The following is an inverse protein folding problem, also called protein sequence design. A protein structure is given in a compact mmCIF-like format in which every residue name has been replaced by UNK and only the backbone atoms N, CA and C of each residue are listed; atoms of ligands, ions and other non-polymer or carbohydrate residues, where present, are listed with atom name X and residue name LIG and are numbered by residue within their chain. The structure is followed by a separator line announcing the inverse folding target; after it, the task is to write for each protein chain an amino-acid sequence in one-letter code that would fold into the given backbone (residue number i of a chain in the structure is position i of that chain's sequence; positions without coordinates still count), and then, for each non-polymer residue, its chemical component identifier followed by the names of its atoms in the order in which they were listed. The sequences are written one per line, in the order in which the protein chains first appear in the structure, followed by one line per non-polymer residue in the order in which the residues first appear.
data_IF_918320284858
#
_entry.id   IF_918320284858
#
_cell.length_a   1.000
_cell.length_b   1.000
_cell.length_c   1.000
_cell.angle_alpha   90.00
_cell.angle_beta   90.00
_cell.angle_gamma   90.00
#
_symmetry.space_group_name_H-M   'P 1'
#
loop_
_entity.id
_entity.type
_entity.pdbx_description
1 polymer ?
#
# COMPACT_ATOMS: atom_id res chain seq x y z
N UNK A 1 8.57 -9.03 20.02
CA UNK A 1 8.12 -9.50 19.06
C UNK A 1 8.20 -10.79 18.25
N UNK A 2 6.79 -11.32 18.54
CA UNK A 2 7.10 -13.03 17.69
C UNK A 2 7.08 -12.51 16.81
N UNK A 3 8.03 -12.70 15.75
CA UNK A 3 8.19 -12.45 14.41
C UNK A 3 7.20 -13.77 13.53
N UNK A 4 7.02 -15.13 14.21
CA UNK A 4 6.32 -15.72 13.61
C UNK A 4 4.70 -16.11 13.50
N UNK A 5 4.07 -14.76 14.93
CA UNK A 5 3.22 -14.32 14.84
C UNK A 5 2.69 -13.46 13.77
N UNK A 6 3.68 -12.66 13.72
CA UNK A 6 2.95 -11.93 12.56
C UNK A 6 3.27 -11.82 11.01
N UNK A 7 4.35 -13.00 11.11
CA UNK A 7 4.13 -13.95 9.75
C UNK A 7 2.69 -14.60 9.32
N UNK A 8 2.49 -15.06 10.69
CA UNK A 8 0.98 -16.15 10.03
C UNK A 8 -0.13 -15.43 10.21
N UNK A 9 -0.19 -13.77 11.03
CA UNK A 9 -1.35 -12.88 10.67
C UNK A 9 -1.18 -12.11 9.06
N UNK A 10 -0.28 -11.85 8.60
CA UNK A 10 0.05 -11.75 7.23
C UNK A 10 -0.23 -12.35 6.31
N UNK A 11 0.10 -14.45 6.61
CA UNK A 11 -0.23 -15.20 5.48
C UNK A 11 -1.58 -15.31 5.58
N UNK A 12 -2.43 -14.95 6.97
CA UNK A 12 -3.63 -15.30 7.00
C UNK A 12 -4.35 -14.20 6.37
N UNK A 13 -3.83 -12.52 6.39
CA UNK A 13 -3.96 -11.38 5.61
C UNK A 13 -4.34 -11.49 4.13
N UNK A 14 -3.41 -12.12 4.03
CA UNK A 14 -3.25 -12.58 2.28
C UNK A 14 -4.20 -13.62 1.69
N UNK A 15 -5.17 -14.26 3.29
CA UNK A 15 -5.69 -15.46 2.40
C UNK A 15 -7.18 -14.58 2.16
N UNK A 16 -7.31 -13.70 3.11
CA UNK A 16 -8.27 -12.83 3.00
C UNK A 16 -9.09 -13.57 3.98
N UNK A 17 -8.51 -13.88 5.04
CA UNK A 17 -9.21 -14.81 6.73
C UNK A 17 -10.10 -13.45 7.14
N UNK A 18 -11.04 -13.31 7.27
CA UNK A 18 -11.56 -11.98 8.06
C UNK A 18 -11.67 -11.97 9.60
N UNK A 19 -11.16 -13.28 10.32
CA UNK A 19 -11.08 -13.41 11.58
C UNK A 19 -9.78 -12.37 12.14
N UNK A 20 -8.76 -12.56 10.71
CA UNK A 20 -7.43 -11.90 11.30
C UNK A 20 -7.66 -10.28 11.40
N UNK A 21 -8.72 -9.88 10.88
CA UNK A 21 -9.00 -8.69 10.94
C UNK A 21 -9.42 -7.95 11.91
N UNK A 22 -10.44 -8.39 12.32
CA UNK A 22 -10.91 -8.68 13.30
C UNK A 22 -10.59 -8.81 15.17
N UNK A 23 -9.30 -9.52 15.20
CA UNK A 23 -7.89 -9.56 15.32
C UNK A 23 -7.33 -8.93 16.21
N UNK A 24 -6.92 -8.17 14.62
CA UNK A 24 -6.07 -6.55 14.77
C UNK A 24 -6.82 -5.87 14.91
N UNK A 25 -8.06 -5.43 14.79
CA UNK A 25 -8.47 -4.33 15.46
C UNK A 25 -9.23 -4.35 16.88
N UNK A 26 -9.31 -5.21 17.65
CA UNK A 26 -9.41 -5.48 18.88
C UNK A 26 -8.20 -5.33 19.76
N UNK A 27 -7.04 -5.64 19.17
CA UNK A 27 -5.42 -5.25 20.17
C UNK A 27 -4.74 -4.75 19.62
N UNK A 28 -5.40 -2.95 20.62
CA UNK A 28 -4.52 -1.98 20.06
C UNK A 28 -2.69 -1.77 20.29
N UNK A 29 -1.96 -2.89 20.82
CA UNK A 29 -0.64 -3.60 20.83
C UNK A 29 0.09 -3.57 19.26
N UNK A 30 -1.11 -4.02 18.57
CA UNK A 30 -1.12 -4.52 17.25
C UNK A 30 -0.62 -3.42 16.26
N UNK A 31 -1.48 -2.24 16.83
CA UNK A 31 -0.61 -0.75 16.01
C UNK A 31 1.33 -0.64 15.59
N UNK A 32 1.68 -1.21 16.26
CA UNK A 32 3.02 -1.51 16.15
C UNK A 32 3.44 -2.39 14.99
N UNK A 33 3.28 -3.25 15.31
CA UNK A 33 2.99 -4.49 14.40
C UNK A 33 2.51 -3.84 12.60
N UNK A 34 1.44 -3.52 12.52
CA UNK A 34 0.39 -3.39 11.69
C UNK A 34 1.78 -2.23 10.69
N UNK A 35 2.41 -1.01 11.35
CA UNK A 35 2.92 -0.25 10.83
C UNK A 35 4.80 -0.47 10.59
N UNK A 36 5.13 -1.84 11.36
CA UNK A 36 6.31 -2.42 10.74
C UNK A 36 6.32 -2.94 9.51
N UNK A 37 4.97 -3.66 9.32
CA UNK A 37 4.62 -4.60 8.15
C UNK A 37 4.78 -3.91 6.78
N UNK A 38 3.44 -2.60 7.15
CA UNK A 38 3.14 -1.51 6.19
C UNK A 38 4.92 -1.39 5.85
N UNK A 39 5.79 -0.64 6.60
CA UNK A 39 7.45 -0.31 6.55
C UNK A 39 8.06 -1.12 5.36
N UNK A 40 7.67 -2.14 6.09
CA UNK A 40 8.26 -4.10 5.53
C UNK A 40 8.20 -3.87 3.65
N UNK A 41 6.91 -4.02 3.39
CA UNK A 41 6.15 -3.95 2.24
C UNK A 41 6.38 -2.77 1.69
N UNK A 42 6.42 -1.58 1.94
CA UNK A 42 7.40 -0.47 1.10
C UNK A 42 8.50 -0.83 1.10
N UNK A 43 9.34 -1.02 1.68
CA UNK A 43 10.75 -0.95 1.14
C UNK A 43 10.69 -2.61 0.27
N UNK A 44 10.38 -3.40 0.23
CA UNK A 44 10.06 -4.37 -0.67
C UNK A 44 9.55 -4.06 -1.99
N UNK A 45 8.39 -3.29 -1.79
CA UNK A 45 7.75 -2.53 -2.87
C UNK A 45 8.82 -1.29 -3.75
N UNK A 46 9.64 -0.87 -2.78
CA UNK A 46 10.34 0.40 -3.55
C UNK A 46 11.77 -0.37 -4.06
N UNK A 47 11.81 -1.67 -3.46
CA UNK A 47 13.33 -2.95 -4.10
C UNK A 47 12.80 -3.32 -5.43
N UNK A 48 11.78 -3.03 -5.23
CA UNK A 48 11.08 -4.24 -6.73
C UNK A 48 11.30 -2.75 -8.04
N UNK A 49 10.67 -1.52 -7.40
CA UNK A 49 10.86 -0.30 -8.71
C UNK A 49 11.95 -0.33 -8.92
N UNK A 50 13.25 -0.32 -7.53
CA UNK A 50 14.54 -0.17 -8.03
C UNK A 50 15.63 -1.02 -9.06
N UNK A 51 14.73 -2.35 -8.97
CA UNK A 51 15.37 -3.30 -9.73
C UNK A 51 14.63 -2.97 -11.16
N UNK A 52 13.49 -2.57 -11.22
CA UNK A 52 12.86 -2.43 -12.69
C UNK A 52 13.45 -1.09 -13.27
N UNK A 53 13.75 0.17 -12.22
CA UNK A 53 14.40 1.14 -12.48
C UNK A 53 16.07 1.07 -12.86
N UNK A 54 16.28 -0.11 -12.66
CA UNK A 54 17.80 -0.37 -13.22
C UNK A 54 18.34 -0.72 -14.54
N UNK A 55 16.72 -1.38 -14.97
CA UNK A 55 16.61 -1.84 -16.49
C UNK A 55 16.40 -0.85 -17.32
N UNK A 56 15.46 0.92 -16.60
CA UNK A 56 14.94 1.04 -17.69
C UNK A 56 15.85 2.30 -17.23
N UNK A 57 15.94 2.81 -16.62
CA UNK A 57 16.29 4.73 -15.93
C UNK A 57 17.95 5.19 -15.52
N UNK A 58 18.60 3.77 -15.45
CA UNK A 58 20.19 3.49 -14.86
C UNK A 58 19.99 4.02 -13.39
N UNK A 59 21.24 3.99 -12.78
CA UNK A 59 21.61 3.51 -11.30
C UNK A 59 20.98 4.63 -10.75
N UNK A 60 21.63 6.09 -11.10
CA UNK A 60 21.17 7.02 -10.57
C UNK A 60 19.11 7.50 -10.31
N UNK A 61 18.61 6.89 -11.39
CA UNK A 61 17.34 7.31 -11.62
C UNK A 61 16.85 6.28 -10.47
N UNK A 62 17.35 4.84 -10.75
CA UNK A 62 17.04 3.55 -9.75
C UNK A 62 16.61 3.86 -8.14
N UNK A 63 17.91 4.69 -7.93
CA UNK A 63 17.99 5.29 -6.10
C UNK A 63 17.06 6.42 -6.08
N UNK A 64 16.77 7.13 -6.77
CA UNK A 64 15.97 8.21 -6.23
C UNK A 64 14.31 7.89 -6.65
N UNK A 65 14.02 6.74 -7.48
CA UNK A 65 12.79 5.79 -7.70
C UNK A 65 12.45 5.18 -6.43
N UNK A 66 13.32 4.07 -5.31
CA UNK A 66 13.38 3.73 -4.42
C UNK A 66 12.90 4.51 -3.27
N UNK A 67 13.88 5.73 -2.92
CA UNK A 67 13.80 6.94 -1.87
C UNK A 67 12.18 7.46 -2.01
N UNK A 68 11.86 7.61 -3.27
CA UNK A 68 10.84 8.48 -3.39
C UNK A 68 9.29 7.44 -3.16
N UNK A 69 9.18 6.14 -4.14
CA UNK A 69 8.53 5.09 -3.99
C UNK A 69 8.21 4.54 -2.51
N UNK A 70 9.19 4.61 -1.35
CA UNK A 70 9.09 3.85 -0.36
C UNK A 70 8.31 5.13 0.66
N UNK A 71 8.82 6.09 0.41
CA UNK A 71 8.22 7.55 0.82
C UNK A 71 6.56 7.14 0.47
N UNK A 72 6.36 7.20 -0.79
CA UNK A 72 5.38 7.89 -1.33
C UNK A 72 4.31 6.35 -1.11
N UNK A 73 4.60 4.89 -1.01
CA UNK A 73 3.71 3.80 -0.34
C UNK A 73 3.72 4.21 1.01
N UNK A 74 4.33 4.42 2.07
CA UNK A 74 4.19 4.81 2.94
C UNK A 74 2.80 6.03 3.17
N UNK A 75 3.22 7.47 2.58
CA UNK A 75 2.53 8.33 2.80
C UNK A 75 0.72 7.80 2.31
N UNK A 76 1.10 7.39 0.87
CA UNK A 76 -0.11 7.11 0.25
C UNK A 76 -1.00 6.01 1.43
N UNK A 77 -0.16 5.05 2.13
CA UNK A 77 -1.04 4.06 3.25
C UNK A 77 -1.69 5.14 3.90
N UNK A 78 -1.07 5.88 4.66
CA UNK A 78 -1.55 6.91 5.47
C UNK A 78 -2.70 7.37 5.33
N UNK A 79 -2.55 8.26 3.87
CA UNK A 79 -3.54 8.98 3.14
C UNK A 79 -4.98 7.77 3.35
N UNK A 80 -4.78 6.42 2.61
CA UNK A 80 -5.46 5.98 2.12
C UNK A 80 -6.20 5.29 3.27
N UNK A 81 -5.77 5.03 4.46
CA UNK A 81 -5.84 4.22 6.06
C UNK A 81 -6.96 5.84 6.68
N UNK A 82 -6.85 7.03 6.19
CA UNK A 82 -7.37 7.73 6.63
C UNK A 82 -8.81 8.13 5.92
N UNK A 83 -8.60 8.28 5.00
CA UNK A 83 -9.92 8.74 4.03
C UNK A 83 -10.57 7.43 4.13
N UNK A 84 -10.46 6.16 4.30
CA UNK A 84 -11.29 4.84 4.47
C UNK A 84 -11.90 5.48 5.89
N UNK A 85 -11.10 5.50 6.74
CA UNK A 85 -11.79 6.11 8.20
C UNK A 85 -12.69 7.05 7.63
N UNK A 86 -12.50 8.02 7.04
CA UNK A 86 -13.28 10.16 7.22
C UNK A 86 -14.46 9.40 6.58
N UNK A 87 -14.58 8.60 5.37
CA UNK A 87 -15.74 8.30 3.95
C UNK A 87 -16.80 7.05 5.01
N UNK A 88 -15.40 6.19 6.08
CA UNK A 88 -16.27 5.19 6.63
C UNK A 88 -17.29 5.84 7.53
N UNK A 89 -16.92 6.58 8.43
CA UNK A 89 -17.58 7.03 10.17
C UNK A 89 -18.45 8.14 9.50
N UNK A 90 -18.08 9.34 7.96
CA UNK A 90 -18.62 10.23 8.27
C UNK A 90 -19.88 10.37 6.67
N UNK A 91 -19.47 8.96 5.78
CA UNK A 91 -20.38 9.28 5.10
C UNK A 91 -21.29 7.85 5.03
N UNK A 92 -20.70 6.46 5.92
CA UNK A 92 -21.14 5.30 5.73
C UNK A 92 -21.61 5.13 7.18
N UNK A 93 -21.63 6.13 8.25
CA UNK A 93 -21.87 5.76 9.60
C UNK A 93 -21.31 4.57 9.68
N UNK A 94 -19.78 4.17 9.96
CA UNK A 94 -19.12 2.93 10.52
C UNK A 94 -18.67 3.21 11.70
N UNK A 95 -18.97 2.41 12.52
CA UNK A 95 -18.54 2.09 14.09
C UNK A 95 -17.43 2.03 14.40
N UNK A 96 -16.33 2.97 13.80
CA UNK A 96 -14.63 3.01 14.21
C UNK A 96 -14.59 3.93 15.34
N UNK A 97 -14.65 3.48 16.69
CA UNK A 97 -14.03 4.62 17.54
C UNK A 97 -13.09 5.46 17.30
N UNK A 98 -11.92 5.12 16.20
CA UNK A 98 -10.15 5.90 15.96
C UNK A 98 -9.80 5.17 15.07
N UNK A 99 -9.10 5.92 14.27
CA UNK A 99 -8.48 6.02 13.02
C UNK A 99 -7.52 4.86 12.79
N UNK A 100 -7.32 4.22 14.14
CA UNK A 100 -5.92 3.66 14.43
C UNK A 100 -6.73 2.16 14.42
N UNK A 101 -8.49 1.94 14.13
CA UNK A 101 -9.05 0.87 14.56
C UNK A 101 -8.90 0.46 12.49
N UNK A 102 -8.86 1.34 11.99
CA UNK A 102 -9.07 1.17 10.24
C UNK A 102 -7.80 1.00 10.03
N UNK A 103 -6.72 2.09 10.25
CA UNK A 103 -5.75 1.43 9.87
C UNK A 103 -5.33 0.15 10.18
N UNK A 104 -5.36 -0.36 11.45
CA UNK A 104 -4.44 -1.76 12.03
C UNK A 104 -4.67 -2.81 10.52
N UNK A 105 -6.24 -3.21 10.32
CA UNK A 105 -6.61 -3.83 9.56
C UNK A 105 -5.79 -4.21 8.10
N UNK A 106 -6.36 -2.33 7.66
CA UNK A 106 -5.22 -2.26 6.33
C UNK A 106 -4.49 -1.80 5.76
N UNK A 107 -3.09 -2.42 7.32
CA UNK A 107 -2.13 -2.50 6.78
C UNK A 107 -1.72 -3.88 7.05
N UNK A 108 -2.42 -4.63 7.64
CA UNK A 108 -1.76 -5.67 7.56
C UNK A 108 -3.10 -6.38 6.01
N UNK A 109 -3.78 -6.04 5.54
CA UNK A 109 -4.32 -5.90 4.23
C UNK A 109 -3.34 -5.68 2.89
N UNK A 110 -2.54 -4.67 3.25
CA UNK A 110 -1.22 -4.53 2.60
C UNK A 110 0.17 -5.28 2.07
N UNK A 111 -0.53 -6.53 2.96
CA UNK A 111 0.79 -7.96 3.12
C UNK A 111 0.82 -8.58 1.69
N UNK A 112 -0.29 -8.88 0.93
CA UNK A 112 -0.34 -9.26 -0.36
C UNK A 112 0.72 -8.30 -1.66
N UNK A 113 0.59 -7.26 -1.20
CA UNK A 113 1.94 -6.11 -1.43
C UNK A 113 3.07 -6.61 -1.67
N UNK A 114 3.45 -7.26 -0.98
CA UNK A 114 4.90 -8.21 -0.61
C UNK A 114 5.48 -8.44 -1.78
N UNK A 115 4.58 -8.84 -2.18
CA UNK A 115 4.51 -9.77 -3.91
C UNK A 115 5.33 -8.74 -4.51
N UNK A 116 5.24 -7.47 -4.80
CA UNK A 116 5.46 -6.82 -5.87
C UNK A 116 6.83 -6.80 -5.95
N UNK A 117 7.80 -7.26 -4.53
CA UNK A 117 9.10 -7.63 -4.97
C UNK A 117 9.89 -8.80 -6.05
N UNK A 118 8.63 -9.06 -6.66
CA UNK A 118 9.05 -9.90 -7.76
C UNK A 118 8.54 -9.46 -9.27
N UNK A 119 8.43 -7.94 -9.11
CA UNK A 119 8.47 -7.17 -10.00
C UNK A 119 9.26 -7.29 -10.64
N UNK A 120 10.92 -7.76 -10.27
CA UNK A 120 12.09 -7.62 -10.97
C UNK A 120 12.02 -8.24 -12.24
N UNK A 121 11.07 -9.24 -12.55
CA UNK A 121 11.20 -10.02 -13.47
C UNK A 121 10.12 -9.06 -14.87
N UNK A 122 11.09 -9.27 -15.96
CA UNK A 122 10.95 -8.31 -17.25
C UNK A 122 9.40 -9.08 -18.18
N UNK A 123 8.68 -8.18 -18.26
CA UNK A 123 7.26 -8.74 -18.43
C UNK A 123 6.27 -8.80 -17.88
N UNK A 124 6.91 -10.10 -16.75
CA UNK A 124 6.08 -10.71 -15.83
C UNK A 124 5.99 -9.46 -14.35
N UNK A 125 7.21 -8.79 -14.09
CA UNK A 125 6.60 -8.26 -12.94
C UNK A 125 5.67 -6.74 -13.12
N UNK A 126 5.40 -6.53 -13.56
CA UNK A 126 4.26 -5.43 -13.49
C UNK A 126 2.61 -6.19 -13.90
N UNK A 127 2.66 -7.64 -14.10
CA UNK A 127 1.51 -8.67 -14.32
C UNK A 127 1.72 -9.22 -12.84
N UNK A 128 2.39 -8.65 -12.16
CA UNK A 128 2.30 -9.43 -10.44
C UNK A 128 1.98 -8.23 -9.66
N UNK A 129 2.87 -6.79 -9.72
CA UNK A 129 2.73 -6.14 -9.14
C UNK A 129 1.34 -5.78 -9.39
N UNK A 130 0.52 -5.92 -10.66
CA UNK A 130 -1.05 -5.53 -10.51
C UNK A 130 -1.79 -6.61 -9.85
N UNK A 131 -1.68 -7.84 -9.80
CA UNK A 131 -2.08 -8.80 -9.02
C UNK A 131 -2.11 -8.65 -7.77
N UNK A 132 -0.72 -8.15 -7.37
CA UNK A 132 -0.32 -7.89 -6.12
C UNK A 132 -1.52 -6.42 -5.27
N UNK A 133 -1.39 -5.59 -6.40
CA UNK A 133 -2.26 -4.68 -6.02
C UNK A 133 -3.79 -4.40 -5.87
N UNK A 134 -4.26 -5.58 -6.98
CA UNK A 134 -5.82 -5.74 -7.15
C UNK A 134 -6.12 -6.89 -5.62
N UNK A 135 -5.06 -7.60 -4.99
CA UNK A 135 -5.17 -8.47 -4.00
C UNK A 135 -5.58 -7.57 -3.06
N UNK A 136 -4.19 -6.79 -2.53
CA UNK A 136 -4.43 -5.93 -1.53
C UNK A 136 -5.79 -5.34 -1.59
N UNK A 137 -6.54 -4.37 -2.56
CA UNK A 137 -7.68 -3.82 -2.76
C UNK A 137 -9.02 -4.74 -2.36
N UNK A 138 -8.85 -5.92 -2.52
CA UNK A 138 -10.15 -7.16 -2.26
C UNK A 138 -9.78 -7.41 -0.40
N UNK A 139 -8.19 -7.44 -0.35
CA UNK A 139 -7.99 -7.49 1.43
C UNK A 139 -8.18 -6.38 2.33
N UNK A 140 -8.16 -4.77 1.49
CA UNK A 140 -9.09 -3.80 2.30
C UNK A 140 -10.29 -4.12 2.11
N UNK A 141 -11.23 -4.31 1.27
CA UNK A 141 -12.11 -4.28 1.89
C UNK A 141 -12.47 -5.14 2.60
N UNK A 142 -12.60 -6.57 2.80
CA UNK A 142 -12.69 -7.27 4.47
C UNK A 142 -12.28 -6.61 5.07
N UNK A 143 -11.08 -6.28 5.43
CA UNK A 143 -10.30 -5.46 6.14
C UNK A 143 -11.29 -4.04 7.10
N UNK A 144 -11.95 -2.98 5.69
CA UNK A 144 -12.94 -1.91 5.88
C UNK A 144 -14.12 -2.46 6.67
N UNK A 145 -14.61 -3.54 5.41
CA UNK A 145 -15.64 -4.34 6.47
C UNK A 145 -15.74 -4.62 7.76
N UNK A 146 -14.58 -5.32 8.08
CA UNK A 146 -14.06 -5.70 9.80
C UNK A 146 -14.61 -4.04 10.73
N UNK A 147 -13.56 -3.52 10.11
CA UNK A 147 -13.00 -2.31 10.96
C UNK A 147 -14.32 -1.42 11.27
N UNK A 148 -15.18 -1.56 10.28
CA UNK A 148 -16.07 -0.63 10.80
C UNK A 148 -17.53 -0.98 10.52
N UNK A 149 -17.72 -2.09 11.02
CA UNK A 149 -18.82 -2.69 10.82
C UNK A 149 -20.12 -2.97 9.74
N UNK A 150 -19.38 -2.96 8.58
CA UNK A 150 -20.21 -2.59 7.41
C UNK A 150 -20.30 -4.08 6.82
N UNK A 151 -21.73 -3.41 6.02
CA UNK A 151 -22.20 -4.08 4.96
C UNK A 151 -21.23 -4.46 3.41
N UNK A 152 -21.14 -5.44 2.35
CA UNK A 152 -20.06 -5.57 1.56
C UNK A 152 -19.95 -4.42 0.56
N UNK A 153 -21.34 -3.91 0.43
CA UNK A 153 -21.71 -2.62 -0.40
C UNK A 153 -21.06 -1.52 -0.04
N UNK A 154 -20.92 -0.78 1.58
CA UNK A 154 -20.65 0.30 2.26
C UNK A 154 -18.88 -0.06 2.45
N UNK A 155 -18.29 -1.02 2.42
CA UNK A 155 -16.76 -1.55 2.56
C UNK A 155 -16.03 -1.01 0.70
N UNK A 156 -16.92 -1.93 0.14
CA UNK A 156 -16.18 -1.65 -1.50
C UNK A 156 -16.41 -0.14 -2.02
N UNK A 157 -17.70 0.74 -1.43
CA UNK A 157 -17.46 2.09 -1.95
C UNK A 157 -16.25 2.54 -1.38
N UNK A 158 -16.58 2.34 0.07
CA UNK A 158 -15.24 3.05 0.66
C UNK A 158 -14.01 3.34 0.65
N UNK A 159 -13.32 1.81 0.25
CA UNK A 159 -11.93 1.24 0.16
C UNK A 159 -11.88 1.87 -1.55
N UNK A 160 -13.35 1.56 -2.65
CA UNK A 160 -12.65 2.23 -3.89
C UNK A 160 -12.16 3.86 -3.90
N UNK A 161 -13.15 4.27 -3.26
CA UNK A 161 -12.73 5.86 -3.05
C UNK A 161 -11.67 6.28 -2.25
N UNK A 162 -11.27 5.40 -1.20
CA UNK A 162 -9.89 5.51 -0.90
C UNK A 162 -8.59 5.45 -2.02
N UNK A 163 -8.86 4.38 -2.92
CA UNK A 163 -7.83 3.85 -3.68
C UNK A 163 -8.16 4.63 -4.85
N UNK A 164 -8.75 5.44 -5.11
CA UNK A 164 -8.59 6.34 -6.20
C UNK A 164 -8.13 8.05 -5.88
N UNK A 165 -8.45 7.94 -4.90
CA UNK A 165 -7.44 9.33 -4.48
C UNK A 165 -6.27 9.23 -4.26
N UNK A 166 -5.43 7.96 -3.47
CA UNK A 166 -4.19 7.54 -3.86
C UNK A 166 -3.88 7.26 -5.19
N UNK A 167 -4.58 6.71 -6.37
CA UNK A 167 -4.10 6.80 -7.54
C UNK A 167 -4.06 7.63 -8.50
N UNK A 168 -4.70 9.00 -7.96
CA UNK A 168 -4.55 10.13 -8.58
C UNK A 168 -3.31 11.16 -7.89
N UNK A 169 -3.15 11.19 -6.72
CA UNK A 169 -2.37 11.36 -6.01
C UNK A 169 -0.75 10.90 -6.35
N UNK A 170 -0.78 9.18 -6.68
CA UNK A 170 0.34 8.66 -7.50
C UNK A 170 0.68 9.03 -9.02
N UNK A 171 -0.46 9.60 -9.39
CA UNK A 171 -0.46 9.80 -10.64
C UNK A 171 0.48 11.56 -10.43
N UNK A 172 0.14 12.42 -10.11
CA UNK A 172 -0.07 13.18 -9.83
C UNK A 172 1.57 13.95 -9.49
N UNK A 173 2.07 12.81 -8.72
CA UNK A 173 3.40 12.75 -8.07
C UNK A 173 4.49 12.24 -9.03
N UNK A 174 3.90 10.83 -9.63
CA UNK A 174 4.41 10.51 -10.79
C UNK A 174 4.68 11.15 -12.22
N UNK A 175 4.19 12.40 -12.40
CA UNK A 175 4.30 12.86 -13.53
C UNK A 175 4.99 14.77 -12.67
N UNK A 176 5.03 14.64 -11.54
CA UNK A 176 5.70 16.35 -11.21
C UNK A 176 7.31 14.69 -11.20
N UNK A 177 7.69 13.70 -10.86
CA UNK A 177 8.70 13.36 -10.68
C UNK A 177 9.08 12.78 -12.14
N UNK A 178 8.65 12.31 -12.54
CA UNK A 178 8.70 11.68 -13.88
C UNK A 178 9.13 12.61 -15.24
N UNK A 179 8.34 14.03 -15.54
CA UNK A 179 9.11 15.30 -16.01
C UNK A 179 9.90 15.71 -14.92
N UNK A 180 10.00 15.45 -13.98
CA UNK A 180 11.39 15.78 -13.25
C UNK A 180 12.47 15.48 -13.95
N UNK A 181 12.37 13.93 -13.79
CA UNK A 181 13.36 13.15 -14.24
C UNK A 181 13.43 13.26 -15.63
N UNK A 182 12.74 13.19 -16.52
CA UNK A 182 12.62 13.76 -17.98
C UNK A 182 13.70 15.28 -18.60
N UNK A 183 13.39 16.09 -17.68
CA UNK A 183 14.27 16.96 -17.95
C UNK A 183 15.90 17.24 -17.19
N UNK A 184 15.76 16.22 -16.07
CA UNK A 184 17.30 15.67 -15.76
C UNK A 184 18.23 14.88 -16.76
N UNK A 185 17.14 13.90 -17.03
CA UNK A 185 18.22 13.39 -18.36
C UNK A 185 17.85 14.51 -19.24
N UNK A 186 17.65 15.14 -19.65
CA UNK A 186 17.78 16.08 -20.92
C UNK A 186 18.89 17.26 -20.90
N UNK A 187 19.27 17.63 -19.31
CA UNK A 187 20.33 18.55 -18.49
C UNK A 187 21.49 17.77 -18.87
N UNK A 188 21.38 16.38 -17.98
CA UNK A 188 22.72 15.17 -18.44
C UNK A 188 23.16 14.79 -19.60
N UNK A 189 22.30 14.84 -20.42
CA UNK A 189 22.56 14.66 -22.22
C UNK A 189 23.33 15.99 -22.69
N UNK A 190 22.78 17.22 -22.35
CA UNK A 190 23.20 18.69 -22.70
C UNK A 190 24.71 18.74 -21.91
N UNK A 191 25.22 17.94 -21.04
CA UNK A 191 26.39 18.34 -19.97
C UNK A 191 27.48 16.87 -20.68
N UNK A 192 27.35 15.83 -21.54
CA UNK A 192 27.96 14.61 -22.23
C UNK A 192 28.41 15.40 -23.50
#
# INVERSE_FOLDING_TARGET
MDYAQIVNRCIRAARLDPSVFNEVEHDPRLTSEAITVVAAVAVLSGIGGFLSGLFTRGIIGAFGGLIVGVIMALVGYFIWSFICFFVGTRFMEGQAADVTEVMRPLGYASAPQALAIFSFIPCLGGLIALVGALWSLVAGIIAVREALDFDTGKAVVTVVVGWVVVFFLSLLVGAIFGVGMAGMNALTGFLS
#
